data_IF_896755881924
#
_entry.id   IF_896755881924
#
_cell.length_a   1.000
_cell.length_b   1.000
_cell.length_c   1.000
_cell.angle_alpha   90.00
_cell.angle_beta   90.00
_cell.angle_gamma   90.00
#
_symmetry.space_group_name_H-M   'P 1'
#
loop_
_entity.id
_entity.type
_entity.pdbx_description
1 polymer ?
#
# COMPACT_ATOMS: atom_id res chain seq x y z
N UNK A 1 -4.32 -3.52 -18.36
CA UNK A 1 -3.93 -2.32 -17.62
C UNK A 1 -4.33 -2.03 -16.25
N UNK A 2 -6.29 -2.80 -15.93
CA UNK A 2 -6.89 -2.65 -14.83
C UNK A 2 -5.87 -3.21 -13.57
N UNK A 3 -5.19 -4.32 -14.12
CA UNK A 3 -4.89 -4.99 -13.17
C UNK A 3 -3.25 -4.83 -12.60
N UNK A 4 -2.49 -3.96 -13.18
CA UNK A 4 -1.34 -3.15 -12.80
C UNK A 4 -1.71 -1.83 -12.27
N UNK A 5 -2.89 -1.11 -12.35
CA UNK A 5 -3.64 -0.23 -11.68
C UNK A 5 -3.54 -0.42 -10.14
N UNK A 6 -4.99 -1.65 -10.32
CA UNK A 6 -5.61 -2.26 -9.26
C UNK A 6 -4.45 -2.81 -8.09
N UNK A 7 -3.06 -3.04 -8.39
CA UNK A 7 -2.12 -3.21 -7.70
C UNK A 7 -1.37 -2.03 -7.49
N UNK A 8 -1.15 -0.83 -8.02
CA UNK A 8 -0.95 -0.01 -7.58
C UNK A 8 -1.50 0.87 -6.57
N UNK A 9 -2.92 0.92 -6.39
CA UNK A 9 -3.81 1.09 -5.34
C UNK A 9 -3.86 0.34 -4.62
N UNK A 10 -3.44 -0.65 -4.30
CA UNK A 10 -3.39 -1.95 -3.41
C UNK A 10 -2.11 -1.74 -2.78
N UNK A 11 -1.17 -1.06 -3.28
CA UNK A 11 0.09 -0.68 -2.31
C UNK A 11 -0.27 0.59 -1.84
N UNK A 12 -0.97 1.75 -2.61
CA UNK A 12 -1.22 2.88 -1.70
C UNK A 12 -1.70 2.78 -0.73
N UNK A 13 -2.89 2.35 -0.74
CA UNK A 13 -3.76 1.46 0.39
C UNK A 13 -3.08 0.70 1.29
N UNK A 14 -2.16 -0.17 1.20
CA UNK A 14 -1.23 -0.36 2.27
C UNK A 14 -0.53 0.14 3.02
N UNK A 15 0.13 1.19 1.83
CA UNK A 15 0.71 2.15 3.09
C UNK A 15 0.09 3.33 3.43
N UNK A 16 -1.26 3.93 3.02
CA UNK A 16 -2.21 4.62 3.63
C UNK A 16 -2.46 3.99 5.00
N UNK A 17 -3.29 2.36 5.30
CA UNK A 17 -3.48 1.77 6.82
C UNK A 17 -1.92 1.53 7.47
N UNK A 18 -1.00 1.70 7.15
CA UNK A 18 0.10 1.63 7.59
C UNK A 18 0.73 2.93 8.35
N UNK A 19 0.15 4.20 7.63
CA UNK A 19 0.16 5.25 8.61
C UNK A 19 -1.23 5.59 9.36
N UNK A 20 -2.39 5.22 9.24
CA UNK A 20 -3.29 4.89 10.16
C UNK A 20 -3.00 3.82 11.76
N UNK A 21 -2.33 2.90 11.08
CA UNK A 21 -2.09 2.48 12.75
C UNK A 21 -0.74 3.15 13.36
N UNK A 22 0.12 3.99 12.76
CA UNK A 22 1.21 4.90 13.55
C UNK A 22 0.05 6.05 14.12
N UNK A 23 -0.48 6.36 13.76
CA UNK A 23 -1.37 7.27 14.23
C UNK A 23 -1.91 7.01 15.29
N UNK A 24 -2.48 5.71 15.13
CA UNK A 24 -3.60 5.00 15.77
C UNK A 24 -2.70 4.79 17.49
N UNK A 25 -1.48 4.07 17.13
CA UNK A 25 -0.49 3.93 18.06
C UNK A 25 0.01 5.23 19.06
N UNK A 26 0.50 6.13 18.43
CA UNK A 26 0.17 7.20 18.99
C UNK A 26 -0.29 7.85 20.07
N UNK A 27 -1.67 7.94 19.34
CA UNK A 27 -2.96 8.28 19.81
C UNK A 27 -3.20 7.12 21.24
N UNK A 28 -3.07 5.62 21.41
CA UNK A 28 -2.72 4.94 22.19
C UNK A 28 -1.66 5.39 23.43
N UNK A 29 -0.57 5.68 22.91
CA UNK A 29 0.47 6.29 23.62
C UNK A 29 0.02 7.21 24.44
N UNK A 30 -0.45 8.58 23.94
CA UNK A 30 -1.31 9.27 24.55
C UNK A 30 -2.01 8.97 25.72
N UNK A 31 -3.23 8.11 24.84
CA UNK A 31 -4.30 8.13 25.88
C UNK A 31 -4.12 6.92 27.26
N UNK A 32 -2.79 5.91 26.52
CA UNK A 32 -2.37 4.85 27.58
C UNK A 32 -0.94 5.85 29.00
N UNK A 33 -0.92 6.62 28.50
CA UNK A 33 0.80 7.36 29.04
C UNK A 33 2.00 6.41 29.07
N UNK A 34 1.79 5.49 28.01
CA UNK A 34 2.97 4.85 28.52
C UNK A 34 3.66 5.32 26.67
N UNK A 35 4.97 5.05 26.60
CA UNK A 35 5.76 5.67 24.87
C UNK A 35 6.08 4.33 24.78
N UNK A 36 5.47 4.34 23.80
CA UNK A 36 6.04 2.87 23.09
C UNK A 36 7.17 2.55 22.10
N UNK A 37 7.79 4.20 21.57
CA UNK A 37 7.89 4.76 20.14
C UNK A 37 9.21 5.58 21.22
N UNK A 38 9.78 5.42 22.28
CA UNK A 38 10.52 6.05 22.69
C UNK A 38 12.02 5.37 23.26
N UNK A 39 12.82 5.06 22.95
CA UNK A 39 14.23 4.27 22.97
C UNK A 39 15.25 4.54 24.09
N UNK A 40 15.39 5.72 24.63
CA UNK A 40 15.44 6.14 25.81
C UNK A 40 14.46 6.43 26.80
N UNK A 41 13.31 6.06 26.96
CA UNK A 41 12.49 6.37 28.11
C UNK A 41 11.40 5.23 27.96
N UNK A 42 12.57 3.65 28.03
CA UNK A 42 11.37 2.32 28.70
C UNK A 42 11.11 2.74 29.88
N UNK A 43 9.48 3.42 30.24
CA UNK A 43 8.83 3.54 31.44
C UNK A 43 7.41 4.43 31.00
N UNK A 44 6.70 3.80 31.81
CA UNK A 44 5.37 5.01 32.47
C UNK A 44 5.83 6.08 32.70
N UNK A 45 5.47 7.18 31.74
CA UNK A 45 5.49 8.44 32.14
C UNK A 45 4.27 8.52 32.81
N UNK A 46 4.54 8.33 34.11
CA UNK A 46 3.51 8.92 35.40
C UNK A 46 2.95 9.84 35.75
N UNK A 47 3.80 11.15 35.09
CA UNK A 47 4.02 12.46 35.40
C UNK A 47 2.75 13.38 34.15
N UNK A 48 2.25 12.55 32.97
CA UNK A 48 1.46 12.98 31.89
C UNK A 48 -0.16 12.90 31.94
N UNK A 49 -0.40 12.24 33.06
CA UNK A 49 -1.68 12.31 33.48
C UNK A 49 -2.63 13.62 33.62
N UNK A 50 -2.68 13.92 32.53
CA UNK A 50 -3.54 15.02 32.03
C UNK A 50 -5.22 14.50 32.65
N UNK A 51 -5.84 15.43 33.58
CA UNK A 51 -6.93 15.73 34.59
C UNK A 51 -8.21 14.67 33.61
N UNK A 52 -7.94 13.89 32.94
CA UNK A 52 -9.12 12.82 32.54
C UNK A 52 -9.74 12.15 33.41
N UNK A 53 -10.76 11.44 33.41
CA UNK A 53 -11.48 10.32 34.42
C UNK A 53 -10.54 8.73 33.58
N UNK A 54 -10.35 8.36 35.16
CA UNK A 54 -9.91 7.17 34.92
C UNK A 54 -11.33 6.15 33.87
N UNK A 55 -11.96 6.49 34.11
CA UNK A 55 -13.04 5.68 33.55
C UNK A 55 -13.33 5.88 31.89
N UNK A 56 -13.02 7.23 31.74
CA UNK A 56 -12.85 7.84 30.24
C UNK A 56 -11.52 7.14 29.30
N UNK A 57 -10.53 7.60 30.33
CA UNK A 57 -9.13 6.77 29.77
C UNK A 57 -9.13 5.68 29.20
N UNK A 58 -9.99 4.83 30.25
CA UNK A 58 -10.06 3.63 30.07
C UNK A 58 -11.27 3.12 28.77
N UNK A 59 -11.38 3.48 28.66
CA UNK A 59 -12.98 3.50 27.64
C UNK A 59 -12.10 4.18 26.16
N UNK A 60 -10.96 4.98 26.17
CA UNK A 60 -10.53 5.40 24.94
C UNK A 60 -9.18 4.55 24.57
N UNK A 61 -8.56 3.61 25.57
CA UNK A 61 -7.42 2.87 25.27
C UNK A 61 -8.19 1.64 24.73
N UNK A 62 -9.60 1.24 25.13
CA UNK A 62 -10.03 0.24 24.25
C UNK A 62 -10.46 0.21 23.58
N UNK A 63 -10.73 1.18 22.97
CA UNK A 63 -11.30 1.52 21.74
C UNK A 63 -10.42 1.59 20.66
N UNK A 64 -8.60 2.38 21.01
CA UNK A 64 -7.69 2.22 20.19
C UNK A 64 -7.16 0.93 20.32
N UNK A 65 -7.58 0.42 21.18
CA UNK A 65 -6.95 -1.24 21.03
C UNK A 65 -7.63 -2.17 19.88
N UNK A 66 -9.26 -1.82 20.08
CA UNK A 66 -10.10 -2.27 19.07
C UNK A 66 -9.82 -1.77 17.52
N UNK A 67 -9.65 -0.77 17.42
CA UNK A 67 -9.21 -0.04 16.24
C UNK A 67 -7.77 -0.46 16.00
N UNK A 68 -7.08 -0.65 16.16
CA UNK A 68 -5.73 -1.55 15.85
C UNK A 68 -5.93 -3.05 15.44
N UNK A 69 -6.22 -3.59 16.33
CA UNK A 69 -6.75 -4.87 16.01
C UNK A 69 -7.46 -5.15 14.51
N UNK A 70 -8.33 -4.30 14.12
CA UNK A 70 -8.84 -3.84 12.80
C UNK A 70 -8.03 -3.43 11.52
N UNK A 71 -7.65 -2.40 12.24
CA UNK A 71 -6.32 -2.50 11.10
C UNK A 71 -5.63 -3.44 10.69
N UNK A 72 -4.95 -3.87 11.58
CA UNK A 72 -4.06 -4.63 11.52
C UNK A 72 -4.98 -6.27 11.15
N UNK A 73 -5.55 -6.48 11.26
CA UNK A 73 -6.47 -7.68 9.89
C UNK A 73 -6.78 -7.40 8.86
N UNK A 74 -6.93 -5.80 8.60
CA UNK A 74 -6.76 -5.72 7.42
C UNK A 74 -5.66 -5.39 6.65
N UNK A 75 -4.55 -4.99 7.15
CA UNK A 75 -3.65 -4.69 6.82
C UNK A 75 -3.35 -6.17 6.42
N UNK A 76 -3.15 -7.50 7.28
CA UNK A 76 -3.24 -8.72 7.02
C UNK A 76 -3.54 -9.06 5.84
N UNK A 77 -4.76 -8.83 5.81
CA UNK A 77 -5.55 -9.12 4.27
C UNK A 77 -5.14 -8.76 2.70
N UNK A 78 -4.65 -7.38 2.95
CA UNK A 78 -4.34 -6.71 2.23
C UNK A 78 -2.91 -6.79 1.22
N UNK A 79 -1.61 -6.93 2.51
CA UNK A 79 -0.76 -7.71 2.18
C UNK A 79 -0.68 -9.14 1.78
N UNK A 80 -1.25 -10.34 2.11
CA UNK A 80 -2.07 -11.85 1.29
C UNK A 80 -2.25 -11.07 -0.35
N UNK A 81 -3.45 -10.44 -0.22
CA UNK A 81 -3.88 -9.72 -1.64
C UNK A 81 -2.69 -9.50 -2.48
N UNK A 82 -1.97 -8.50 -1.59
CA UNK A 82 -0.69 -8.45 -2.84
C UNK A 82 0.50 -9.68 -2.61
N UNK A 83 0.24 -10.43 -2.12
CA UNK A 83 1.37 -11.52 -2.41
C UNK A 83 1.02 -12.44 -3.58
N UNK A 84 -0.84 -12.89 -3.56
CA UNK A 84 -1.36 -13.56 -4.75
C UNK A 84 -1.17 -12.64 -5.85
N UNK A 85 -1.11 -11.14 -5.89
CA UNK A 85 -0.73 -10.74 -7.19
C UNK A 85 0.56 -10.57 -7.39
N UNK A 86 1.52 -10.43 -6.71
CA UNK A 86 3.00 -10.46 -6.84
C UNK A 86 3.18 -11.69 -7.74
N UNK A 87 2.67 -13.23 -7.00
CA UNK A 87 2.66 -14.37 -7.97
C UNK A 87 2.10 -14.46 -9.08
N UNK A 88 1.01 -13.56 -9.48
CA UNK A 88 0.67 -13.87 -10.84
C UNK A 88 1.01 -12.92 -11.67
N UNK A 89 1.63 -12.03 -10.98
CA UNK A 89 2.92 -10.73 -11.73
C UNK A 89 4.20 -11.31 -11.95
N UNK A 90 5.07 -12.09 -11.53
CA UNK A 90 6.00 -13.04 -11.83
C UNK A 90 5.71 -13.53 -13.22
N UNK A 91 4.24 -14.32 -13.35
CA UNK A 91 4.34 -15.15 -14.38
C UNK A 91 4.19 -14.46 -16.02
N UNK A 92 4.39 -12.84 -15.33
CA UNK A 92 4.58 -12.06 -16.95
C UNK A 92 6.13 -11.73 -17.18
N UNK A 93 6.78 -12.70 -17.77
CA UNK A 93 8.17 -12.86 -17.93
C UNK A 93 8.60 -11.64 -19.07
N UNK A 94 7.37 -10.88 -19.74
CA UNK A 94 7.88 -10.34 -21.13
C UNK A 94 8.42 -9.08 -20.72
N UNK A 95 9.09 -8.43 -21.71
CA UNK A 95 9.60 -7.05 -21.45
C UNK A 95 8.79 -6.13 -21.77
N UNK A 96 7.47 -5.83 -22.51
CA UNK A 96 6.02 -5.38 -21.74
C UNK A 96 5.50 -5.51 -20.81
N UNK A 97 5.60 -6.65 -19.75
CA UNK A 97 5.56 -6.14 -18.46
C UNK A 97 6.09 -5.58 -17.74
N UNK A 98 7.71 -5.86 -17.64
CA UNK A 98 8.93 -5.00 -17.22
C UNK A 98 8.25 -3.59 -17.61
N UNK A 99 7.93 -2.94 -18.67
CA UNK A 99 7.95 -1.74 -18.52
C UNK A 99 6.64 -1.82 -18.47
N UNK A 100 5.28 -2.20 -18.20
CA UNK A 100 4.37 -1.94 -17.49
C UNK A 100 4.31 -1.60 -16.09
N UNK A 101 5.29 -2.21 -14.88
CA UNK A 101 5.61 -2.42 -14.03
C UNK A 101 6.12 -1.19 -13.22
N UNK A 102 7.55 -0.52 -14.15
CA UNK A 102 8.32 0.34 -14.06
C UNK A 102 7.17 1.77 -14.31
N UNK A 103 6.24 2.04 -15.01
CA UNK A 103 5.80 2.80 -15.34
C UNK A 103 3.97 3.25 -14.57
N UNK A 104 3.71 2.01 -14.30
CA UNK A 104 2.57 2.04 -13.57
C UNK A 104 2.59 1.65 -11.84
N UNK A 105 3.63 1.28 -11.02
CA UNK A 105 3.83 0.89 -10.05
C UNK A 105 4.98 1.62 -9.71
N UNK A 106 6.17 2.27 -10.22
CA UNK A 106 7.46 2.98 -9.70
C UNK A 106 7.15 4.17 -10.25
N UNK A 107 5.84 4.30 -10.75
CA UNK A 107 5.11 5.50 -11.51
C UNK A 107 6.97 6.49 -12.17
N UNK A 108 7.58 5.65 -13.07
CA UNK A 108 8.90 6.18 -13.58
C UNK A 108 8.61 6.61 -14.84
N UNK A 109 9.10 7.98 -15.34
CA UNK A 109 9.34 8.50 -16.97
C UNK A 109 9.78 6.92 -17.44
N UNK A 110 9.07 7.29 -19.03
CA UNK A 110 9.43 6.44 -20.32
C UNK A 110 11.24 6.35 -20.39
N UNK A 111 11.60 7.58 -20.85
CA UNK A 111 12.75 7.69 -20.27
C UNK A 111 13.54 7.10 -19.59
N UNK A 112 13.57 7.27 -17.82
CA UNK A 112 14.26 6.58 -16.97
C UNK A 112 14.27 4.71 -16.93
N UNK A 113 12.53 4.34 -17.58
CA UNK A 113 12.64 2.84 -17.97
C UNK A 113 13.40 2.45 -19.18
N UNK A 114 13.84 3.22 -20.31
CA UNK A 114 14.45 2.92 -21.05
C UNK A 114 15.97 3.06 -21.02
N UNK A 115 16.45 3.89 -20.07
CA UNK A 115 17.96 3.86 -19.38
C UNK A 115 17.89 2.63 -18.98
N UNK A 116 17.38 2.19 -17.35
CA UNK A 116 17.10 1.04 -16.62
C UNK A 116 17.54 -0.12 -17.41
N UNK A 117 16.15 -0.20 -18.94
CA UNK A 117 16.29 -1.54 -19.67
C UNK A 117 17.40 -1.65 -20.62
N UNK A 118 18.07 -0.83 -21.04
CA UNK A 118 18.69 -0.69 -21.89
C UNK A 118 18.59 -0.32 -23.19
N UNK A 119 17.29 -0.06 -23.22
CA UNK A 119 16.73 -0.05 -24.71
C UNK A 119 16.22 1.26 -25.32
N UNK A 120 16.52 1.54 -26.39
CA UNK A 120 15.62 3.05 -26.76
C UNK A 120 14.35 3.64 -26.35
N UNK A 121 14.40 4.97 -26.12
CA UNK A 121 12.76 5.46 -25.68
C UNK A 121 12.22 5.45 -26.72
N UNK A 122 12.54 5.38 -27.52
CA UNK A 122 10.89 5.13 -28.88
C UNK A 122 10.58 3.57 -28.96
N UNK A 123 11.90 2.54 -28.16
CA UNK A 123 10.93 1.20 -28.32
C UNK A 123 10.21 1.11 -27.26
N UNK A 124 10.63 1.97 -26.24
CA UNK A 124 9.78 1.62 -25.00
C UNK A 124 8.45 2.49 -25.22
N UNK A 125 8.49 3.71 -25.91
CA UNK A 125 7.43 3.78 -26.62
C UNK A 125 6.21 3.20 -27.18
N UNK A 126 6.99 2.37 -28.22
CA UNK A 126 6.12 1.48 -28.79
C UNK A 126 5.47 0.76 -28.42
N UNK A 127 6.19 0.20 -27.58
CA UNK A 127 5.70 -1.04 -26.30
C UNK A 127 4.67 -0.48 -25.24
N UNK A 128 5.17 0.57 -24.81
CA UNK A 128 4.05 1.23 -24.06
C UNK A 128 2.47 1.57 -24.75
N UNK A 129 2.87 1.63 -26.13
CA UNK A 129 1.18 1.99 -26.70
C UNK A 129 1.02 0.74 -27.01
N UNK A 130 1.36 -0.57 -27.53
CA UNK A 130 0.89 -1.61 -27.47
C UNK A 130 0.24 -2.04 -26.68
N UNK A 131 1.01 -2.19 -25.27
CA UNK A 131 0.06 -2.38 -24.22
C UNK A 131 -1.57 -1.72 -23.97
N UNK A 132 -1.18 -0.21 -24.39
CA UNK A 132 -2.43 0.02 -24.26
C UNK A 132 -3.36 -0.25 -24.96
N UNK A 133 -3.60 -0.69 -26.26
CA UNK A 133 -4.17 -0.94 -27.49
C UNK A 133 -4.41 -2.67 -27.58
N UNK A 134 -3.59 -3.53 -27.12
CA UNK A 134 -4.22 -4.80 -26.66
C UNK A 134 -4.78 -5.14 -26.08
N UNK A 135 -5.56 -4.55 -24.99
CA UNK A 135 -6.27 -4.24 -23.59
C UNK A 135 -7.54 -3.65 -24.44
N UNK A 136 -8.14 -4.15 -25.13
CA UNK A 136 -9.52 -3.85 -26.00
C UNK A 136 -10.21 -4.36 -24.24
N UNK A 137 -11.26 -3.64 -23.65
CA UNK A 137 -12.46 -4.44 -22.48
C UNK A 137 -12.94 -5.66 -23.05
N UNK A 138 -12.84 -6.60 -22.02
CA UNK A 138 -13.50 -7.93 -21.89
C UNK A 138 -14.77 -7.63 -22.81
N UNK A 139 -15.67 -6.58 -23.03
CA UNK A 139 -16.74 -6.02 -23.28
C UNK A 139 -16.86 -5.73 -25.01
N UNK A 140 -15.35 -6.08 -25.61
CA UNK A 140 -15.42 -6.54 -26.77
C UNK A 140 -15.65 -8.01 -27.17
N UNK A 141 -15.39 -8.69 -26.61
CA UNK A 141 -15.62 -10.01 -26.90
C UNK A 141 -17.04 -10.87 -26.51
N UNK A 142 -18.01 -9.84 -25.80
CA UNK A 142 -19.20 -10.32 -26.39
C UNK A 142 -19.98 -9.96 -27.37
N UNK A 143 -19.66 -9.39 -28.29
CA UNK A 143 -20.42 -8.32 -29.36
C UNK A 143 -20.14 -9.34 -30.67
N UNK A 144 -19.23 -10.15 -30.54
CA UNK A 144 -19.25 -10.99 -31.86
C UNK A 144 -19.78 -13.00 -31.74
N UNK A 145 -21.01 -12.79 -30.70
CA UNK A 145 -22.09 -13.82 -30.74
C UNK A 145 -23.12 -13.30 -31.08
#
# INVERSE_FOLDING_TARGET
>A
MELMKNYSDLLTEIECIKQEIRLTEREFEYWSGIRMHDKESDGIPLGTMKHHKVSTQLTQIEKKRIALNRLNERLEYHEKYKERMDKLMQQFNGLEYKVAYKKWVEMKKLKEIAEELGYSEQYIKEISAKLSKTYKKPTDLLKSV
#
